data_IF_881217050188
#
_entry.id   IF_881217050188
#
_cell.length_a   1.000
_cell.length_b   1.000
_cell.length_c   1.000
_cell.angle_alpha   90.00
_cell.angle_beta   90.00
_cell.angle_gamma   90.00
#
_symmetry.space_group_name_H-M   'P 1'
#
loop_
_entity.id
_entity.type
_entity.pdbx_description
1 polymer ?
#
# COMPACT_ATOMS: atom_id res chain seq x y z
N UNK A 1 13.38 -12.37 -3.50
CA UNK A 1 13.86 -10.93 -3.74
C UNK A 1 12.45 -9.43 -4.56
N UNK A 2 12.60 -9.87 -5.38
CA UNK A 2 11.77 -8.88 -6.03
C UNK A 2 10.25 -8.98 -5.37
N UNK A 3 9.36 -9.96 -5.10
CA UNK A 3 7.64 -9.90 -4.53
C UNK A 3 7.74 -8.93 -3.50
N UNK A 4 8.85 -8.93 -2.52
CA UNK A 4 8.64 -8.17 -1.09
C UNK A 4 8.75 -6.93 -1.38
N UNK A 5 9.46 -6.34 -2.27
CA UNK A 5 9.50 -4.93 -2.54
C UNK A 5 8.29 -4.70 -3.32
N UNK A 6 8.00 -5.12 -4.51
CA UNK A 6 6.24 -5.13 -5.09
C UNK A 6 5.17 -4.70 -4.49
N UNK A 7 5.90 -5.68 -3.11
CA UNK A 7 3.97 -5.49 -1.97
C UNK A 7 4.05 -4.50 -1.34
N UNK A 8 5.75 -3.72 -0.85
CA UNK A 8 5.71 -2.62 0.11
C UNK A 8 5.31 -1.94 -1.07
N UNK A 9 6.01 -1.40 -2.02
CA UNK A 9 5.33 -0.25 -2.64
C UNK A 9 4.11 -0.55 -3.27
N UNK A 10 3.05 -1.05 -3.93
CA UNK A 10 2.14 -1.67 -3.70
C UNK A 10 0.76 -1.15 -3.00
N UNK A 11 1.89 -1.54 -1.42
CA UNK A 11 1.45 -1.10 -0.11
C UNK A 11 1.07 0.31 0.24
N UNK A 12 2.11 0.98 0.53
CA UNK A 12 2.64 2.32 0.38
C UNK A 12 1.66 3.16 -0.88
N UNK A 13 1.54 2.69 -2.16
CA UNK A 13 0.84 2.97 -3.07
C UNK A 13 -0.83 3.16 -2.60
N UNK A 14 -1.09 1.85 -2.13
CA UNK A 14 -2.27 1.74 -1.51
C UNK A 14 -2.94 2.83 -0.24
N UNK A 15 -1.69 2.87 0.39
CA UNK A 15 -1.98 4.06 1.61
C UNK A 15 -2.11 5.21 0.99
N UNK A 16 -1.28 5.76 0.37
CA UNK A 16 -1.23 7.09 -0.37
C UNK A 16 -1.78 7.64 -1.08
N UNK A 17 -2.66 6.51 -2.34
CA UNK A 17 -3.14 6.90 -3.46
C UNK A 17 -4.44 7.99 -2.90
N UNK A 18 -5.50 7.32 -2.17
CA UNK A 18 -6.61 7.41 -1.71
C UNK A 18 -6.73 8.90 -0.85
N UNK A 19 -5.81 9.17 -0.24
CA UNK A 19 -5.77 10.09 0.05
C UNK A 19 -4.80 11.94 -0.63
N UNK A 20 -3.90 11.56 -1.53
CA UNK A 20 -3.45 11.87 -2.88
C UNK A 20 -4.59 12.76 -4.11
N UNK A 21 -4.43 13.69 -4.45
CA UNK A 21 -5.12 14.76 -5.20
C UNK A 21 -5.62 14.18 -6.48
N UNK A 22 -4.56 13.16 -7.00
CA UNK A 22 -5.14 12.02 -8.10
C UNK A 22 -6.15 11.51 -8.17
N UNK A 23 -6.65 10.75 -6.71
CA UNK A 23 -7.54 10.03 -6.74
C UNK A 23 -9.02 10.62 -6.42
N UNK A 24 -9.09 11.80 -6.26
CA UNK A 24 -10.49 12.74 -6.56
C UNK A 24 -10.12 13.22 -7.63
N UNK A 25 -9.10 13.47 -8.86
CA UNK A 25 -8.87 13.79 -10.37
C UNK A 25 -8.92 12.81 -11.30
N UNK A 26 -9.52 11.47 -10.43
CA UNK A 26 -9.21 10.46 -11.38
C UNK A 26 -10.28 10.32 -13.24
N UNK A 27 -9.14 10.06 -13.71
CA UNK A 27 -10.17 9.76 -15.06
C UNK A 27 -11.01 9.16 -15.46
N UNK A 28 -11.20 7.93 -14.35
CA UNK A 28 -12.62 7.14 -14.57
C UNK A 28 -13.84 7.67 -13.55
N UNK A 29 -13.20 8.60 -12.75
CA UNK A 29 -14.37 9.28 -12.29
C UNK A 29 -15.18 9.73 -12.70
N UNK A 30 -14.33 10.82 -13.70
CA UNK A 30 -15.22 11.75 -15.07
C UNK A 30 -15.89 10.98 -15.99
N UNK A 31 -15.34 9.95 -16.00
CA UNK A 31 -15.90 8.72 -16.97
C UNK A 31 -17.00 7.76 -16.34
N UNK A 32 -16.75 7.70 -15.29
CA UNK A 32 -18.32 7.16 -14.51
C UNK A 32 -18.42 8.07 -12.98
N UNK A 33 -19.33 8.91 -13.22
CA UNK A 33 -19.68 9.45 -11.64
C UNK A 33 -20.30 8.60 -10.72
N UNK A 34 -21.00 7.61 -10.68
CA UNK A 34 -21.42 6.34 -9.34
C UNK A 34 -20.30 5.86 -8.92
N UNK A 35 -19.53 5.86 -9.78
CA UNK A 35 -17.73 5.25 -9.49
C UNK A 35 -16.83 6.17 -8.64
N UNK A 36 -17.14 7.54 -9.03
CA UNK A 36 -16.31 8.36 -8.18
C UNK A 36 -17.07 8.45 -7.02
N UNK A 37 -18.14 8.82 -7.04
CA UNK A 37 -19.04 8.60 -5.74
C UNK A 37 -18.64 7.55 -4.16
N UNK A 38 -18.24 6.29 -5.18
CA UNK A 38 -17.96 5.56 -4.19
C UNK A 38 -16.67 5.38 -3.72
N UNK A 39 -15.53 5.57 -4.66
CA UNK A 39 -14.29 5.97 -4.33
C UNK A 39 -13.79 6.93 -3.71
N UNK A 40 -14.36 8.35 -3.44
CA UNK A 40 -14.48 9.08 -2.70
C UNK A 40 -14.64 9.20 -1.40
N UNK A 41 -15.63 8.25 -1.28
CA UNK A 41 -16.51 7.78 0.33
C UNK A 41 -14.78 7.22 0.84
N UNK A 42 -15.15 7.76 2.54
CA UNK A 42 -14.07 7.91 3.14
C UNK A 42 -14.15 6.77 4.03
N UNK A 43 -15.55 5.28 4.13
CA UNK A 43 -15.17 4.23 3.80
C UNK A 43 -14.16 3.09 3.18
N UNK A 44 -14.46 3.59 1.64
CA UNK A 44 -13.85 2.69 1.08
C UNK A 44 -12.30 3.60 0.83
N UNK A 45 -11.83 4.65 1.09
CA UNK A 45 -10.45 5.26 1.03
C UNK A 45 -10.20 4.87 2.51
N UNK A 46 -10.42 4.07 3.82
CA UNK A 46 -10.32 3.70 4.62
C UNK A 46 -9.65 2.06 4.63
N UNK A 47 -10.62 1.27 4.31
CA UNK A 47 -10.83 0.05 3.48
C UNK A 47 -9.97 -0.46 2.61
N UNK A 48 -8.96 0.77 1.62
CA UNK A 48 -8.06 0.38 0.65
C UNK A 48 -6.57 1.14 1.69
N UNK A 49 -6.53 1.96 2.24
CA UNK A 49 -5.55 1.88 3.60
C UNK A 49 -5.62 1.16 4.02
N UNK A 50 -6.08 0.65 4.43
CA UNK A 50 -6.05 -0.82 5.72
C UNK A 50 -5.83 -2.26 4.97
N UNK A 51 -5.82 -2.55 3.89
CA UNK A 51 -5.32 -2.93 2.46
C UNK A 51 -4.27 -2.81 2.31
N UNK A 52 -3.43 -1.70 2.14
CA UNK A 52 -1.88 -0.84 1.89
C UNK A 52 -1.56 -1.22 3.58
N UNK A 53 -1.93 -0.80 4.40
CA UNK A 53 -1.50 -1.29 5.73
C UNK A 53 -0.80 -2.95 5.50
N UNK A 54 -1.82 -4.24 5.56
CA UNK A 54 -1.67 -5.06 5.79
C UNK A 54 -0.22 -5.82 4.53
N UNK A 55 -0.18 -4.85 3.17
CA UNK A 55 0.81 -5.30 2.29
C UNK A 55 2.05 -4.93 3.37
N UNK A 56 1.67 -3.32 3.61
CA UNK A 56 3.51 -3.31 4.04
C UNK A 56 3.83 -3.39 5.36
N UNK A 57 2.84 -4.50 5.92
CA UNK A 57 3.30 -4.75 7.59
C UNK A 57 4.15 -6.69 7.03
N UNK A 58 3.49 -6.90 5.56
CA UNK A 58 4.10 -8.04 5.50
C UNK A 58 5.64 -7.65 4.87
N UNK A 59 5.30 -6.51 3.98
CA UNK A 59 6.89 -6.16 3.58
C UNK A 59 7.88 -6.08 4.67
N UNK A 60 7.58 -5.15 5.79
CA UNK A 60 8.70 -4.59 6.49
C UNK A 60 8.57 -5.83 7.83
N UNK A 61 8.04 -6.29 7.98
CA UNK A 61 7.87 -8.09 8.62
C UNK A 61 9.21 -8.78 8.05
N UNK A 62 9.10 -9.14 6.64
CA UNK A 62 10.01 -10.00 5.55
C UNK A 62 11.41 -9.04 5.35
N UNK A 63 11.39 -7.77 5.56
CA UNK A 63 13.07 -7.00 5.52
C UNK A 63 13.68 -7.01 7.10
N UNK A 64 13.08 -6.91 8.04
CA UNK A 64 13.05 -7.36 9.82
C UNK A 64 13.72 -8.74 9.58
N UNK A 65 13.03 -9.71 9.21
CA UNK A 65 13.54 -10.71 9.06
C UNK A 65 14.85 -10.65 8.35
N UNK A 66 14.69 -10.30 7.16
CA UNK A 66 16.06 -10.36 6.52
C UNK A 66 17.11 -9.70 7.35
N UNK A 67 16.90 -8.40 7.76
CA UNK A 67 18.11 -7.74 9.10
C UNK A 67 18.37 -8.78 10.22
N UNK A 68 17.15 -9.29 10.56
CA UNK A 68 17.83 -10.60 11.80
C UNK A 68 18.55 -11.51 11.61
N UNK A 69 18.26 -12.12 10.23
CA UNK A 69 19.03 -13.11 9.29
C UNK A 69 20.57 -12.98 9.47
N UNK A 70 20.74 -11.34 8.92
CA UNK A 70 22.18 -10.82 8.42
C UNK A 70 22.95 -10.57 9.75
N UNK A 71 22.60 -10.40 10.80
CA UNK A 71 23.10 -9.85 12.18
C UNK A 71 23.87 -11.28 12.83
N UNK A 72 23.02 -12.01 12.17
CA UNK A 72 23.48 -13.93 12.99
C UNK A 72 24.79 -14.27 11.93
N UNK A 73 24.81 -13.39 11.39
CA UNK A 73 26.34 -13.68 10.56
C UNK A 73 27.66 -13.49 10.68
N UNK A 74 27.43 -11.68 11.49
CA UNK A 74 28.48 -11.30 12.01
C UNK A 74 28.39 -11.41 13.96
N UNK A 75 28.55 -12.77 14.03
CA UNK A 75 28.74 -13.25 15.37
C UNK A 75 30.51 -14.03 15.08
N UNK A 76 31.20 -14.13 15.90
CA UNK A 76 32.36 -14.56 15.57
C UNK A 76 32.22 -16.33 16.16
#
# INVERSE_FOLDING_TARGET
MTYVALFLEVGLLLVVLPWSGFWDRNYFGSAWPELQRIITNNYVRGAVTGLGMVNLYAGVADLALLFAVRRRHDAP
#
